data_IF_288470517695
#
_entry.id   IF_288470517695
#
_cell.length_a   1.000
_cell.length_b   1.000
_cell.length_c   1.000
_cell.angle_alpha   90.00
_cell.angle_beta   90.00
_cell.angle_gamma   90.00
#
_symmetry.space_group_name_H-M   'P 1'
#
loop_
_entity.id
_entity.type
_entity.pdbx_description
1 polymer ?
#
# COMPACT_ATOMS: atom_id res chain seq x y z
N UNK A 1 -26.98 -15.53 54.61
CA UNK A 1 -28.16 -15.78 54.27
C UNK A 1 -28.31 -14.09 54.54
N UNK A 2 -28.11 -13.26 53.15
CA UNK A 2 -27.97 -13.20 51.73
C UNK A 2 -27.16 -12.63 51.12
N UNK A 3 -26.56 -13.39 49.74
CA UNK A 3 -25.64 -12.94 49.04
C UNK A 3 -26.56 -11.91 47.79
N UNK A 4 -25.40 -10.94 46.69
CA UNK A 4 -25.95 -10.54 45.39
C UNK A 4 -26.46 -9.80 44.97
N UNK A 5 -26.11 -8.58 44.16
CA UNK A 5 -25.50 -8.60 42.87
C UNK A 5 -24.99 -7.61 42.90
N UNK A 6 -23.53 -6.93 42.87
CA UNK A 6 -23.09 -6.03 41.81
C UNK A 6 -22.97 -6.34 40.50
N UNK A 7 -24.05 -6.14 39.36
CA UNK A 7 -23.71 -6.17 38.26
C UNK A 7 -22.77 -5.21 37.63
N UNK A 8 -21.29 -4.94 38.06
CA UNK A 8 -20.43 -3.48 37.31
C UNK A 8 -20.52 -4.47 35.13
N UNK A 9 -21.29 -4.32 34.92
CA UNK A 9 -21.54 -4.26 33.62
C UNK A 9 -20.08 -4.02 32.71
N UNK A 10 -18.51 -4.70 32.80
CA UNK A 10 -17.54 -4.45 31.98
C UNK A 10 -17.81 -3.99 30.76
N UNK A 11 -17.57 -2.66 30.30
CA UNK A 11 -17.52 -2.37 29.13
C UNK A 11 -16.05 -2.53 28.41
N UNK A 12 -15.75 -3.94 28.06
CA UNK A 12 -14.90 -4.42 27.15
C UNK A 12 -15.34 -4.18 25.85
N UNK A 13 -14.55 -2.79 25.28
CA UNK A 13 -14.56 -2.46 23.82
C UNK A 13 -13.26 -1.94 23.57
N UNK A 14 -12.80 -2.46 22.10
CA UNK A 14 -11.83 -1.97 21.83
C UNK A 14 -10.30 -3.13 21.85
N UNK A 15 -9.93 -3.89 20.94
CA UNK A 15 -8.64 -4.04 20.66
C UNK A 15 -8.42 -4.87 19.38
N UNK A 16 -8.94 -4.21 17.95
CA UNK A 16 -8.97 -4.78 17.05
C UNK A 16 -8.08 -3.78 16.10
N UNK A 17 -7.81 -2.38 16.02
CA UNK A 17 -6.95 -1.74 15.42
C UNK A 17 -5.13 -1.78 15.19
N UNK A 18 -5.26 -3.12 15.89
CA UNK A 18 -3.34 -2.90 16.56
C UNK A 18 -2.86 -3.29 15.29
N UNK A 19 -2.79 -3.91 14.55
CA UNK A 19 -2.11 -4.91 13.49
C UNK A 19 -1.53 -3.64 12.32
N UNK A 20 -3.23 -2.94 11.67
CA UNK A 20 -2.76 -2.14 10.86
C UNK A 20 -2.04 -0.91 11.09
N UNK A 21 -2.33 -0.44 12.41
CA UNK A 21 -1.77 0.70 12.50
C UNK A 21 0.13 0.72 12.82
N UNK A 22 0.04 -0.76 13.10
CA UNK A 22 1.99 -1.30 13.34
C UNK A 22 2.21 -1.28 12.00
N UNK A 23 1.90 -1.42 10.63
CA UNK A 23 2.14 -1.81 9.58
C UNK A 23 2.61 -0.34 8.77
N UNK A 24 1.50 0.68 9.29
CA UNK A 24 1.71 2.24 8.51
C UNK A 24 3.11 2.92 7.91
N UNK A 25 4.04 2.84 9.07
CA UNK A 25 5.08 3.28 9.17
C UNK A 25 5.83 2.54 7.56
N UNK A 26 6.05 1.32 7.65
CA UNK A 26 6.78 0.43 7.04
C UNK A 26 6.07 0.75 5.44
N UNK A 27 4.87 0.66 4.72
CA UNK A 27 4.00 1.09 4.12
C UNK A 27 4.86 2.37 3.15
N UNK A 28 4.59 3.70 4.29
CA UNK A 28 4.73 4.65 4.01
C UNK A 28 6.19 4.82 3.48
N UNK A 29 7.20 4.36 4.29
CA UNK A 29 8.20 3.80 3.96
C UNK A 29 9.06 3.78 2.73
N UNK A 30 7.97 2.50 2.09
CA UNK A 30 8.46 1.36 1.19
C UNK A 30 7.96 2.71 -0.22
N UNK A 31 6.67 3.26 0.19
CA UNK A 31 5.99 4.47 -0.71
C UNK A 31 6.44 5.70 -1.31
N UNK A 32 6.92 6.25 -0.20
CA UNK A 32 8.18 7.26 -0.05
C UNK A 32 9.68 6.99 -1.02
N UNK A 33 10.39 5.97 -1.09
CA UNK A 33 11.53 4.81 -1.47
C UNK A 33 10.89 4.82 -2.74
N UNK A 34 9.84 4.59 -3.13
CA UNK A 34 9.28 4.61 -4.40
C UNK A 34 9.07 6.07 -4.98
N UNK A 35 8.55 6.87 -4.40
CA UNK A 35 8.29 8.25 -5.21
C UNK A 35 9.82 8.83 -5.19
N UNK A 36 11.11 8.46 -4.48
CA UNK A 36 12.51 9.30 -4.59
C UNK A 36 13.05 8.44 -5.62
N UNK A 37 12.93 6.81 -5.81
CA UNK A 37 13.91 6.30 -6.04
C UNK A 37 14.19 6.58 -8.01
N UNK A 38 15.22 6.52 -7.95
CA UNK A 38 15.24 6.14 -9.59
C UNK A 38 15.03 5.27 -10.35
N UNK A 39 15.03 5.06 -11.31
CA UNK A 39 14.39 4.02 -12.18
C UNK A 39 14.33 2.41 -11.78
N UNK A 40 16.13 2.30 -11.48
CA UNK A 40 16.50 0.90 -10.87
C UNK A 40 15.42 0.67 -9.53
N UNK A 41 15.76 1.91 -8.60
CA UNK A 41 15.51 1.51 -7.52
C UNK A 41 13.60 1.38 -6.95
N UNK A 42 13.06 2.63 -8.25
CA UNK A 42 11.59 1.53 -8.29
C UNK A 42 11.29 0.16 -8.64
N UNK A 43 11.69 -0.18 -9.91
CA UNK A 43 12.03 -1.44 -10.46
C UNK A 43 12.09 -2.58 -8.86
N UNK A 44 12.84 -2.37 -8.02
CA UNK A 44 13.33 -2.96 -7.28
C UNK A 44 12.64 -3.22 -6.22
N UNK A 45 11.62 -2.03 -5.82
CA UNK A 45 10.24 -1.70 -5.04
C UNK A 45 8.94 -2.92 -5.68
N UNK A 46 9.18 -2.98 -6.99
CA UNK A 46 7.80 -3.43 -7.32
C UNK A 46 7.92 -5.01 -6.94
N UNK A 47 6.23 -5.48 -6.86
CA UNK A 47 6.56 -6.69 -6.78
C UNK A 47 6.92 -7.54 -7.76
N UNK A 48 7.40 -8.84 -7.81
CA UNK A 48 7.59 -9.93 -9.01
C UNK A 48 6.66 -9.88 -10.10
N UNK A 49 5.66 -10.10 -9.78
CA UNK A 49 4.54 -10.31 -10.82
C UNK A 49 4.30 -8.82 -11.48
N UNK A 50 4.36 -7.70 -10.65
CA UNK A 50 4.10 -6.39 -11.54
C UNK A 50 5.65 -6.30 -12.33
N UNK A 51 6.70 -6.47 -12.14
CA UNK A 51 7.95 -6.66 -13.08
C UNK A 51 7.71 -7.09 -14.48
N UNK A 52 7.70 -9.03 -13.72
CA UNK A 52 7.16 -9.57 -14.89
C UNK A 52 5.59 -9.06 -15.57
N UNK A 53 5.01 -8.32 -15.10
CA UNK A 53 3.53 -8.19 -16.25
C UNK A 53 4.58 -6.92 -17.43
N UNK A 54 5.14 -6.33 -16.29
CA UNK A 54 5.71 -5.04 -17.40
C UNK A 54 6.50 -5.06 -18.41
N UNK A 55 7.50 -6.56 -18.15
CA UNK A 55 8.78 -6.77 -19.14
C UNK A 55 8.39 -7.75 -19.92
N UNK A 56 6.69 -8.15 -20.20
CA UNK A 56 6.17 -8.65 -21.29
C UNK A 56 5.83 -7.33 -22.61
N UNK A 57 5.82 -5.80 -21.94
CA UNK A 57 5.42 -4.92 -22.78
C UNK A 57 6.69 -4.42 -23.18
N UNK A 58 8.11 -4.62 -22.29
CA UNK A 58 9.53 -3.49 -22.10
C UNK A 58 10.28 -3.68 -21.31
N UNK A 59 10.99 -3.02 -20.83
CA UNK A 59 11.80 -3.08 -19.82
C UNK A 59 11.16 -2.20 -18.88
N UNK A 60 11.30 -2.88 -17.13
CA UNK A 60 10.72 -2.07 -16.17
C UNK A 60 11.04 -0.51 -15.96
N UNK A 61 12.50 -0.23 -16.34
CA UNK A 61 12.91 0.52 -16.13
C UNK A 61 12.47 1.76 -17.26
N UNK A 62 12.21 1.58 -18.59
CA UNK A 62 11.52 2.30 -19.16
C UNK A 62 9.64 2.48 -18.80
N UNK A 63 8.87 1.46 -18.30
CA UNK A 63 7.68 1.63 -17.76
C UNK A 63 7.66 2.68 -16.54
N UNK A 64 8.68 2.72 -15.57
CA UNK A 64 8.50 3.49 -14.18
C UNK A 64 8.97 4.94 -14.38
N UNK A 65 9.99 4.69 -15.70
CA UNK A 65 10.02 5.97 -16.26
C UNK A 65 9.26 6.86 -16.96
N UNK A 66 8.50 6.64 -17.42
CA UNK A 66 7.32 7.00 -18.64
C UNK A 66 6.24 7.51 -17.52
N UNK A 67 6.57 7.00 -15.14
CA UNK A 67 5.34 6.49 -14.81
C UNK A 67 5.78 8.35 -14.03
N UNK A 68 4.47 9.04 -13.91
CA UNK A 68 4.95 10.15 -12.70
C UNK A 68 5.54 10.16 -11.84
N UNK A 69 6.56 11.08 -11.40
CA UNK A 69 7.06 11.38 -10.24
C UNK A 69 6.20 11.01 -8.88
N UNK A 70 6.26 9.96 -7.78
CA UNK A 70 5.46 10.57 -6.72
C UNK A 70 5.27 11.62 -6.04
N UNK A 71 5.39 11.78 -4.82
CA UNK A 71 5.29 12.82 -3.57
C UNK A 71 5.31 12.77 -2.90
N UNK A 72 4.81 13.56 -1.42
CA UNK A 72 4.70 13.65 -0.31
C UNK A 72 3.21 12.37 0.46
N UNK A 73 3.36 11.74 0.96
CA UNK A 73 2.18 10.91 1.37
C UNK A 73 1.29 12.03 2.36
N UNK A 74 0.19 11.90 1.86
CA UNK A 74 -1.07 12.77 2.04
C UNK A 74 -2.18 11.24 3.00
N UNK A 75 -2.03 10.30 2.43
CA UNK A 75 -2.67 9.17 3.19
C UNK A 75 -2.50 8.05 2.81
N UNK A 76 -2.76 7.09 3.84
CA UNK A 76 -2.27 5.82 3.92
C UNK A 76 -3.25 4.93 5.01
N UNK A 77 -3.79 4.23 4.21
CA UNK A 77 -4.90 3.03 4.38
C UNK A 77 -3.86 1.99 4.09
N UNK A 78 -4.11 0.58 4.78
CA UNK A 78 -3.41 -0.92 5.49
C UNK A 78 -4.76 -1.57 5.65
N UNK A 79 -5.22 -3.20 4.63
CA UNK A 79 -6.00 -3.73 5.36
C UNK A 79 -5.13 -5.35 4.68
N UNK A 80 -5.13 -5.47 6.72
CA UNK A 80 -4.20 -6.65 6.22
C UNK A 80 -2.77 -6.92 5.83
N UNK A 81 -2.75 -7.50 4.41
CA UNK A 81 -1.88 -7.91 3.77
C UNK A 81 -1.61 -6.45 2.68
N UNK A 82 -2.85 -5.54 2.47
CA UNK A 82 -2.96 -5.14 1.02
C UNK A 82 -2.40 -3.58 1.88
N UNK A 83 -2.52 -2.33 1.24
CA UNK A 83 -2.41 -1.43 1.23
C UNK A 83 -2.83 0.07 0.46
N UNK A 84 -3.04 0.93 0.43
CA UNK A 84 -2.94 2.17 -0.70
C UNK A 84 -2.65 3.30 0.23
N UNK A 85 -1.85 4.37 -0.41
CA UNK A 85 -0.92 5.11 -0.16
C UNK A 85 -1.28 5.72 -1.24
N UNK A 86 -1.79 7.50 -1.11
CA UNK A 86 -2.09 8.54 -1.93
C UNK A 86 -0.99 9.82 -1.85
N UNK A 87 -0.34 10.00 -2.70
CA UNK A 87 0.76 10.87 -2.68
C UNK A 87 -0.30 11.82 -3.35
N UNK A 88 0.79 12.95 -2.83
CA UNK A 88 0.56 14.60 -3.34
C UNK A 88 0.09 14.87 -5.12
N UNK A 89 1.33 13.26 -5.78
CA UNK A 89 1.40 13.33 -7.18
C UNK A 89 0.91 12.03 -7.83
N UNK A 90 0.29 11.07 -7.05
CA UNK A 90 -0.11 9.34 -7.00
C UNK A 90 -0.69 8.65 -6.65
N UNK A 91 -1.46 7.57 -7.07
CA UNK A 91 -1.70 6.68 -5.77
C UNK A 91 -1.38 5.26 -6.15
N UNK A 92 -0.29 5.00 -4.63
CA UNK A 92 0.15 3.71 -4.68
C UNK A 92 -0.50 2.57 -4.63
N UNK A 93 -0.95 1.37 -4.86
CA UNK A 93 -1.33 0.04 -4.31
C UNK A 93 -0.09 -1.05 -3.50
N UNK A 94 0.05 -1.45 -2.51
CA UNK A 94 0.92 -2.20 -2.18
C UNK A 94 0.68 -3.85 -1.32
N UNK A 95 1.51 -4.49 -1.39
CA UNK A 95 0.94 -5.84 -1.04
C UNK A 95 2.12 -6.15 0.04
N UNK A 96 1.91 -7.24 0.82
CA UNK A 96 3.09 -7.76 1.88
C UNK A 96 2.95 -9.12 0.78
N UNK A 97 4.68 -8.94 1.13
CA UNK A 97 5.23 -10.40 0.52
C UNK A 97 6.36 -10.79 1.71
N UNK A 98 6.80 -12.24 1.58
CA UNK A 98 7.44 -13.18 2.15
C UNK A 98 8.73 -11.77 2.24
N UNK A 99 9.51 -11.29 1.21
CA UNK A 99 10.37 -9.94 1.48
C UNK A 99 9.93 -8.70 1.93
N UNK A 100 8.55 -8.47 2.64
CA UNK A 100 8.20 -7.17 2.85
C UNK A 100 6.84 -6.72 2.07
N UNK A 101 6.88 -5.23 2.26
CA UNK A 101 5.86 -4.08 1.69
C UNK A 101 6.24 -4.20 -0.17
N UNK A 102 5.53 -4.68 -1.10
CA UNK A 102 5.58 -4.07 -2.66
C UNK A 102 4.59 -3.72 -3.04
N UNK A 103 4.87 -2.70 -3.91
CA UNK A 103 4.11 -1.98 -4.88
C UNK A 103 3.51 -2.66 -6.13
N UNK A 104 2.53 -3.00 -6.31
CA UNK A 104 1.90 -3.80 -7.47
C UNK A 104 1.42 -3.07 -8.32
N UNK A 105 0.93 -1.87 -8.21
CA UNK A 105 0.16 -0.77 -8.67
C UNK A 105 0.58 0.70 -8.91
N UNK A 106 1.00 1.59 -9.23
CA UNK A 106 1.33 2.92 -9.28
C UNK A 106 0.92 4.01 -10.76
N UNK A 107 1.04 5.18 -10.25
CA UNK A 107 0.28 5.98 -11.66
C UNK A 107 -1.44 5.78 -11.89
N UNK A 108 -1.76 5.53 -10.55
CA UNK A 108 -3.40 5.51 -10.39
C UNK A 108 -3.82 6.37 -9.80
N UNK A 109 -5.13 6.39 -10.64
CA UNK A 109 -6.66 7.35 -10.66
C UNK A 109 -7.55 6.61 -10.30
N UNK A 110 -8.76 6.93 -9.71
CA UNK A 110 -9.92 6.78 -9.64
C UNK A 110 -10.95 6.47 -10.65
N UNK A 111 -11.65 5.77 -10.48
CA UNK A 111 -12.37 5.28 -11.89
C UNK A 111 -13.86 5.49 -11.51
N UNK A 112 -14.32 6.46 -10.63
CA UNK A 112 -15.58 6.18 -10.18
C UNK A 112 -15.61 5.10 -9.28
N UNK A 113 -16.77 3.76 -8.98
CA UNK A 113 -17.12 2.76 -8.34
C UNK A 113 -16.29 1.35 -9.20
N UNK A 114 -15.62 1.61 -10.20
CA UNK A 114 -15.04 1.00 -10.46
C UNK A 114 -13.19 0.74 -10.22
N UNK A 115 -12.69 -0.34 -10.65
CA UNK A 115 -11.05 -0.48 -10.28
C UNK A 115 -10.33 0.98 -10.67
N UNK A 116 -9.34 1.51 -9.88
CA UNK A 116 -8.48 2.52 -10.36
C UNK A 116 -7.80 1.95 -11.71
N UNK A 117 -7.92 3.09 -12.21
CA UNK A 117 -6.31 2.90 -13.82
C UNK A 117 -5.49 3.36 -13.42
N UNK A 118 -4.69 2.47 -13.81
CA UNK A 118 -2.96 2.54 -13.25
C UNK A 118 -2.05 2.42 -14.18
N UNK A 119 -0.78 3.00 -14.16
CA UNK A 119 0.09 3.34 -15.51
C UNK A 119 1.14 2.21 -15.27
N UNK A 120 1.38 1.24 -14.37
CA UNK A 120 1.82 0.39 -13.58
C UNK A 120 1.33 -0.28 -13.02
N UNK A 121 1.07 -1.83 -13.29
CA UNK A 121 0.31 -2.85 -12.53
C UNK A 121 0.49 -4.29 -13.07
N UNK A 122 0.91 -5.07 -11.91
CA UNK A 122 1.04 -6.23 -12.05
C UNK A 122 -0.68 -7.19 -12.17
N UNK A 123 -0.92 -8.24 -12.71
CA UNK A 123 -1.94 -9.37 -12.79
C UNK A 123 -2.63 -9.29 -11.39
#
# INVERSE_FOLDING_TARGET
MNVTRAFILGATVAMLAGCAATERPDVERVATAFADGDPTARCSLLAPATVAALEREGPCVAAVRASPPGGQVLETSVWGDEAQVRLSGDTLFLTRTGAGWKVVAAGCTPNGDLPYVCRLEGP
#
